data_IF_628695563148
#
_entry.id   IF_628695563148
#
_cell.length_a   1.000
_cell.length_b   1.000
_cell.length_c   1.000
_cell.angle_alpha   90.00
_cell.angle_beta   90.00
_cell.angle_gamma   90.00
#
_symmetry.space_group_name_H-M   'P 1'
#
loop_
_entity.id
_entity.type
_entity.pdbx_description
1 polymer ?
#
# COMPACT_ATOMS: atom_id res chain seq x y z
N UNK A 1 3.31 -3.06 -11.96
CA UNK A 1 2.78 -1.83 -11.31
C UNK A 1 2.56 -0.51 -11.69
N UNK A 2 1.13 -0.22 -10.84
CA UNK A 2 0.30 1.26 -11.83
C UNK A 2 -0.02 1.87 -10.48
N UNK A 3 0.53 3.08 -10.04
CA UNK A 3 0.98 4.05 -8.65
C UNK A 3 -0.48 4.68 -8.99
N UNK A 4 -1.71 4.59 -8.22
CA UNK A 4 -2.67 5.53 -8.28
C UNK A 4 -2.67 6.22 -7.21
N UNK A 5 -2.10 7.75 -6.95
CA UNK A 5 -2.06 8.56 -6.06
C UNK A 5 -3.29 8.76 -5.80
N UNK A 6 -4.17 8.40 -4.83
CA UNK A 6 -5.39 8.83 -4.31
C UNK A 6 -5.09 9.43 -2.69
N UNK A 7 -5.50 11.15 -2.69
CA UNK A 7 -5.73 11.58 -1.28
C UNK A 7 -6.61 10.98 -0.50
N UNK A 8 -6.59 10.19 0.94
CA UNK A 8 -7.72 10.02 1.66
C UNK A 8 -7.88 11.54 2.43
N UNK A 9 -9.15 11.10 3.06
CA UNK A 9 -10.41 12.43 3.43
C UNK A 9 -9.63 11.96 4.71
N UNK A 10 -9.22 11.01 5.54
CA UNK A 10 -8.41 10.92 6.88
C UNK A 10 -7.46 11.96 7.25
N UNK A 11 -6.78 12.96 6.44
CA UNK A 11 -6.01 13.94 6.44
C UNK A 11 -4.48 13.54 6.95
N UNK A 12 -4.16 12.23 6.19
CA UNK A 12 -2.98 11.40 6.05
C UNK A 12 -2.65 11.31 4.80
N UNK A 13 -1.47 11.26 4.46
CA UNK A 13 -1.08 11.18 2.67
C UNK A 13 -1.60 9.61 3.02
N UNK A 14 -1.92 8.59 1.46
CA UNK A 14 -2.33 7.50 1.15
C UNK A 14 -1.66 7.82 -0.31
N UNK A 15 -0.95 6.66 -0.11
CA UNK A 15 -0.41 6.04 -1.70
C UNK A 15 -0.82 4.57 -1.96
N UNK A 16 -1.59 4.55 -3.36
CA UNK A 16 -2.26 3.04 -3.77
C UNK A 16 -1.77 2.46 -4.86
N UNK A 17 -1.20 1.54 -4.55
CA UNK A 17 -0.24 0.67 -5.54
C UNK A 17 -1.02 -0.91 -5.89
N UNK A 18 -1.46 -0.95 -7.22
CA UNK A 18 -1.56 -2.49 -7.41
C UNK A 18 -0.52 -3.17 -7.49
N UNK A 19 -0.67 -4.52 -7.28
CA UNK A 19 0.32 -5.09 -7.07
C UNK A 19 0.41 -6.14 -8.53
N UNK A 20 1.47 -6.88 -8.92
CA UNK A 20 1.35 -7.88 -9.70
C UNK A 20 1.07 -9.54 -9.25
N UNK A 21 1.14 -9.32 -8.35
CA UNK A 21 0.80 -10.46 -7.32
C UNK A 21 0.04 -10.35 -6.21
N UNK A 22 -0.50 -11.03 -5.48
CA UNK A 22 -1.78 -10.98 -4.90
C UNK A 22 -1.03 -11.18 -3.11
N UNK A 23 -1.52 -10.01 -1.98
CA UNK A 23 -1.52 -10.45 -0.86
C UNK A 23 -2.86 -10.86 -0.07
N UNK A 24 -2.17 -11.98 0.89
CA UNK A 24 -2.91 -12.44 1.73
C UNK A 24 -3.36 -12.12 2.94
N UNK A 25 -4.35 -11.06 3.27
CA UNK A 25 -4.49 -10.79 4.93
C UNK A 25 -5.01 -11.65 5.37
N UNK A 26 -5.08 -11.37 7.27
CA UNK A 26 -5.19 -12.10 8.12
C UNK A 26 -6.44 -12.84 7.89
N UNK A 27 -7.81 -11.96 7.44
CA UNK A 27 -8.86 -12.76 6.98
C UNK A 27 -8.91 -14.20 6.12
N UNK A 28 -7.91 -14.27 5.18
CA UNK A 28 -7.44 -15.66 4.60
C UNK A 28 -7.80 -14.68 2.98
N UNK A 29 -8.48 -13.15 2.57
CA UNK A 29 -8.83 -13.09 1.75
C UNK A 29 -7.45 -12.20 0.54
N UNK A 30 -7.70 -12.32 -0.55
CA UNK A 30 -6.46 -11.87 -1.46
C UNK A 30 -6.80 -10.79 -2.31
N UNK A 31 -5.76 -9.82 -2.33
CA UNK A 31 -5.82 -8.31 -2.31
C UNK A 31 -5.07 -8.12 -3.46
N UNK A 32 -4.94 -7.31 -4.74
CA UNK A 32 -3.98 -7.15 -5.32
C UNK A 32 -3.49 -5.50 -5.16
N UNK A 33 -4.52 -5.03 -4.17
CA UNK A 33 -4.19 -3.63 -4.03
C UNK A 33 -3.64 -3.40 -2.75
N UNK A 34 -2.73 -2.69 -2.16
CA UNK A 34 -2.60 -1.80 -0.99
C UNK A 34 -2.19 -0.69 -0.68
N UNK A 35 -2.51 0.08 0.19
CA UNK A 35 -2.46 1.31 0.58
C UNK A 35 -1.09 1.70 1.71
N UNK A 36 -0.55 2.06 1.42
CA UNK A 36 0.90 2.94 1.92
C UNK A 36 0.01 4.25 3.14
N UNK A 37 0.43 4.36 4.14
CA UNK A 37 0.16 5.72 5.27
C UNK A 37 0.83 5.64 6.02
N UNK A 38 1.24 6.84 6.26
CA UNK A 38 2.69 7.54 6.74
C UNK A 38 1.99 8.15 8.50
N UNK A 39 2.03 7.48 9.32
CA UNK A 39 1.65 7.68 10.24
C UNK A 39 3.20 7.84 11.30
N UNK A 40 2.90 8.85 12.39
CA UNK A 40 4.32 9.55 13.71
C UNK A 40 5.48 8.94 13.23
N UNK A 41 6.04 8.79 11.63
CA UNK A 41 7.25 8.79 11.34
C UNK A 41 7.70 7.00 11.06
N UNK A 42 6.05 6.75 11.04
CA UNK A 42 5.96 4.95 10.84
C UNK A 42 5.30 5.13 9.57
N UNK A 43 6.07 4.13 8.31
CA UNK A 43 5.02 4.03 6.90
C UNK A 43 4.22 2.50 7.54
N UNK A 44 3.21 2.49 6.77
CA UNK A 44 1.90 1.08 7.27
C UNK A 44 1.76 0.87 5.85
N UNK A 45 1.57 -0.64 5.32
CA UNK A 45 0.76 -1.14 4.20
C UNK A 45 -0.47 -1.68 4.78
N UNK A 46 -1.23 -1.77 3.98
CA UNK A 46 -2.52 -2.57 4.23
C UNK A 46 -3.22 -2.98 3.05
N UNK A 47 -4.16 -3.78 3.39
CA UNK A 47 -4.59 -4.44 2.16
C UNK A 47 -5.98 -3.21 1.49
N UNK A 48 -6.13 -2.97 0.27
CA UNK A 48 -6.74 -2.11 -0.49
C UNK A 48 -7.67 -2.85 -1.28
N UNK A 49 -8.96 -2.29 -1.49
CA UNK A 49 -9.59 -2.21 -2.45
C UNK A 49 -9.23 -1.77 -3.81
N UNK A 50 -9.91 -2.53 -5.05
CA UNK A 50 -9.59 -1.25 -6.69
C UNK A 50 -9.97 0.10 -6.38
N UNK A 51 -10.91 0.55 -5.73
CA UNK A 51 -11.25 1.94 -5.18
C UNK A 51 -10.26 2.98 -4.26
N UNK A 52 -9.30 2.06 -4.31
CA UNK A 52 -8.37 2.38 -3.04
C UNK A 52 -9.05 2.81 -1.82
N UNK A 53 -10.28 1.71 -1.02
CA UNK A 53 -10.42 1.45 0.70
C UNK A 53 -9.60 0.71 0.96
N UNK A 54 -9.61 1.05 2.20
CA UNK A 54 -8.84 0.32 3.26
C UNK A 54 -10.01 -1.39 3.00
N UNK A 55 -9.32 -2.30 2.54
CA UNK A 55 -10.30 -3.39 2.98
C UNK A 55 -9.69 -4.09 4.03
N UNK A 56 -8.82 -4.24 4.54
CA UNK A 56 -8.15 -4.96 5.79
C UNK A 56 -7.51 -4.24 6.70
N UNK A 57 -7.94 -3.18 7.97
CA UNK A 57 -6.86 -2.08 8.44
C UNK A 57 -5.69 -3.43 9.75
N UNK A 58 -5.72 -4.77 9.21
CA UNK A 58 -4.61 -5.65 9.35
C UNK A 58 -3.27 -5.16 8.89
N UNK A 59 -2.10 -4.41 9.62
CA UNK A 59 -1.06 -4.37 9.25
C UNK A 59 -0.04 -5.60 8.21
N UNK A 60 -0.25 -5.08 7.05
CA UNK A 60 0.90 -6.33 6.15
C UNK A 60 2.32 -5.88 6.79
N UNK A 61 2.40 -4.76 6.80
CA UNK A 61 3.83 -4.04 7.09
C UNK A 61 4.27 -2.52 7.66
N UNK A 62 4.84 -2.66 8.67
CA UNK A 62 5.18 -1.17 9.86
C UNK A 62 6.64 -1.22 9.29
N UNK A 63 6.67 -0.12 8.89
CA UNK A 63 8.43 -0.04 9.25
C UNK A 63 8.73 1.61 9.32
N UNK A 64 9.57 1.79 9.94
CA UNK A 64 10.23 3.46 10.02
C UNK A 64 11.00 3.80 8.64
N UNK A 65 10.72 4.28 7.61
CA UNK A 65 11.37 4.40 6.45
C UNK A 65 10.29 4.73 5.24
N UNK A 66 10.51 4.18 3.60
CA UNK A 66 10.04 4.55 2.48
C UNK A 66 9.40 3.79 2.20
N UNK A 67 8.13 3.89 0.85
CA UNK A 67 7.19 3.12 0.76
C UNK A 67 8.07 1.77 -0.06
N UNK A 68 8.97 1.74 -0.50
CA UNK A 68 10.17 1.04 -1.20
C UNK A 68 10.14 0.14 -0.14
N UNK A 69 11.12 0.65 0.95
CA UNK A 69 11.22 -0.51 2.10
C UNK A 69 9.87 -1.51 2.51
N UNK A 70 8.57 -0.68 2.40
CA UNK A 70 7.19 -1.66 3.64
C UNK A 70 7.09 -2.26 2.24
N UNK A 71 6.88 -2.02 0.84
CA UNK A 71 6.29 -3.19 -0.20
C UNK A 71 7.71 -3.93 -0.16
N UNK A 72 8.73 -3.66 -0.05
CA UNK A 72 9.58 -4.71 -0.38
C UNK A 72 9.53 -5.66 1.09
N UNK A 73 9.26 -5.38 2.06
CA UNK A 73 8.63 -6.42 3.45
C UNK A 73 7.72 -7.18 3.19
N UNK A 74 6.86 -6.70 2.78
CA UNK A 74 5.01 -7.32 2.07
C UNK A 74 6.11 -8.49 0.71
N UNK A 75 7.06 -8.35 -0.03
CA UNK A 75 8.02 -9.39 -0.75
C UNK A 75 7.52 -8.28 -2.37
N UNK A 76 7.44 -6.90 -2.19
CA UNK A 76 7.24 -6.24 -3.74
C UNK A 76 8.42 -5.37 -3.79
N UNK A 77 8.89 -5.50 -5.17
CA UNK A 77 9.71 -4.28 -5.40
C UNK A 77 9.15 -3.14 -6.20
N UNK A 78 9.54 -1.85 -6.12
CA UNK A 78 8.66 -0.82 -6.77
C UNK A 78 9.82 -0.81 -8.05
N UNK A 79 9.75 -0.88 -9.21
CA UNK A 79 10.29 -1.50 -10.79
C UNK A 79 10.72 0.05 -10.89
N UNK A 80 11.26 0.59 -11.63
CA UNK A 80 12.17 1.85 -12.24
C UNK A 80 10.87 2.67 -13.01
N UNK A 81 9.34 2.50 -13.10
CA UNK A 81 8.58 3.27 -14.04
C UNK A 81 7.56 3.11 -12.70
N UNK A 82 7.42 3.71 -11.66
CA UNK A 82 6.51 4.56 -11.08
C UNK A 82 5.83 5.55 -11.60
N UNK A 83 5.19 5.38 -12.83
CA UNK A 83 4.20 6.89 -13.18
C UNK A 83 3.44 7.46 -12.14
N UNK A 84 3.60 8.23 -11.45
CA UNK A 84 2.79 9.27 -10.58
C UNK A 84 1.89 9.45 -10.99
N UNK A 85 0.68 8.98 -11.64
CA UNK A 85 -0.34 9.99 -12.98
C UNK A 85 -0.76 10.80 -11.16
N UNK A 86 -0.57 11.85 -11.76
CA UNK A 86 -1.64 13.28 -10.62
C UNK A 86 -2.87 13.50 -10.77
#
# INVERSE_FOLDING_TARGET
>A
MTANRRWSPIGTPQRHYRLDQHVTADDGERYHDVVIIDGFGITYAYAAYPDGEVASWWTLAELDGSDTAVLSAIGFRIGERAQISA
#
